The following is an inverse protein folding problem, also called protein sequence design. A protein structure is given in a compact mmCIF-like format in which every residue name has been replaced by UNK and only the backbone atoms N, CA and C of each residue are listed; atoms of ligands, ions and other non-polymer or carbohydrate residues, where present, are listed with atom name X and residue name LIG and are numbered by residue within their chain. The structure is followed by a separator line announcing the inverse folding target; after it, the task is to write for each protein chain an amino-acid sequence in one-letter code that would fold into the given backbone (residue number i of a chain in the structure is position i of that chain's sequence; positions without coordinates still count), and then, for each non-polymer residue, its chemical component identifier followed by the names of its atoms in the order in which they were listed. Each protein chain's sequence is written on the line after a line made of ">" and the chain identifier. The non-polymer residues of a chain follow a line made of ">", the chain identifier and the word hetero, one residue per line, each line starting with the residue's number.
data_IF_556147840405
#
_entry.id   IF_556147840405
#
_cell.length_a   1.000
_cell.length_b   1.000
_cell.length_c   1.000
_cell.angle_alpha   90.00
_cell.angle_beta   90.00
_cell.angle_gamma   90.00
#
_symmetry.space_group_name_H-M   'P 1'
#
loop_
_entity.id
_entity.type
_entity.pdbx_description
1 polymer ?
#
# COMPACT_ATOMS: atom_id res chain seq x y z
N UNK A 1 11.98 -6.96 -1.71
CA UNK A 1 11.48 -6.73 -0.19
C UNK A 1 12.61 -7.51 0.42
N UNK A 2 14.43 -6.65 0.78
CA UNK A 2 15.44 -7.19 1.20
C UNK A 2 15.50 -6.68 2.94
N UNK A 3 14.21 -5.82 3.55
CA UNK A 3 14.29 -5.20 4.69
C UNK A 3 12.81 -5.01 4.86
N UNK A 4 12.55 -5.45 6.27
CA UNK A 4 11.40 -4.99 6.86
C UNK A 4 10.59 -5.89 7.82
N UNK A 5 9.86 -5.86 8.72
CA UNK A 5 9.33 -6.47 9.54
C UNK A 5 8.13 -6.04 10.27
N UNK A 6 7.33 -6.51 10.09
CA UNK A 6 5.23 -6.06 10.87
C UNK A 6 5.96 -4.87 12.06
N UNK A 7 6.62 -5.14 12.53
CA UNK A 7 7.05 -4.11 13.98
C UNK A 7 7.62 -2.39 13.42
N UNK A 8 7.41 -2.38 12.27
CA UNK A 8 8.12 -1.21 11.47
C UNK A 8 7.06 -0.39 11.09
N UNK A 9 5.78 -0.87 10.87
CA UNK A 9 4.79 -0.36 10.48
C UNK A 9 3.77 -0.26 11.69
N UNK A 10 3.83 -1.17 12.62
CA UNK A 10 2.94 -0.82 14.44
C UNK A 10 2.00 0.43 14.76
N UNK A 11 3.11 1.28 14.28
CA UNK A 11 2.41 3.23 14.70
C UNK A 11 1.28 2.84 13.82
N UNK A 12 2.16 2.95 12.25
CA UNK A 12 0.84 2.98 11.36
C UNK A 12 -0.33 2.42 11.40
N UNK A 13 -0.20 0.97 11.81
CA UNK A 13 -1.29 0.21 11.62
C UNK A 13 -2.52 0.53 12.93
N UNK A 14 -2.05 0.60 14.34
CA UNK A 14 -2.64 0.72 15.26
C UNK A 14 -2.79 2.26 14.92
N UNK A 15 -2.65 3.40 14.14
CA UNK A 15 -3.10 4.42 14.04
C UNK A 15 -4.43 4.39 12.68
N UNK A 16 -4.82 3.31 12.36
CA UNK A 16 -5.29 3.14 11.49
C UNK A 16 -6.56 2.59 12.29
N UNK A 17 -6.17 1.09 12.94
CA UNK A 17 -7.19 0.45 13.75
C UNK A 17 -7.94 1.57 14.85
N UNK A 18 -7.24 2.62 15.16
CA UNK A 18 -7.99 3.29 16.30
C UNK A 18 -8.76 4.34 15.64
N UNK A 19 -8.36 4.82 14.30
CA UNK A 19 -9.31 5.93 13.71
C UNK A 19 -10.27 5.50 12.99
N UNK A 20 -9.99 4.04 12.07
CA UNK A 20 -10.98 3.87 11.15
C UNK A 20 -12.14 2.54 12.05
N UNK A 21 -11.28 1.81 13.15
CA UNK A 21 -12.32 0.55 13.85
C UNK A 21 -12.08 -0.40 12.93
N UNK A 22 -11.05 -0.51 12.18
CA UNK A 22 -10.61 -1.78 11.13
C UNK A 22 -9.98 -3.05 11.57
N UNK A 23 -9.88 -4.17 11.56
CA UNK A 23 -8.48 -5.37 11.64
C UNK A 23 -7.27 -4.88 10.83
N UNK A 24 -6.22 -4.69 11.27
CA UNK A 24 -5.12 -4.72 10.41
C UNK A 24 -4.37 -5.99 10.65
N UNK A 25 -4.06 -6.46 8.81
CA UNK A 25 -3.17 -7.55 9.41
C UNK A 25 -2.20 -6.98 8.49
N UNK A 26 -0.69 -7.45 9.22
CA UNK A 26 0.61 -7.23 8.99
C UNK A 26 0.77 -8.83 8.57
N UNK A 27 1.89 -8.56 7.49
CA UNK A 27 2.20 -9.95 7.11
C UNK A 27 3.74 -10.08 6.90
N UNK A 28 4.26 -11.03 8.42
CA UNK A 28 5.81 -11.48 7.88
C UNK A 28 6.10 -12.10 6.73
N UNK A 29 6.39 -11.32 5.87
CA UNK A 29 6.49 -12.02 4.44
C UNK A 29 8.16 -12.02 4.51
N UNK A 30 8.70 -13.76 3.73
CA UNK A 30 9.65 -13.84 3.79
C UNK A 30 10.85 -13.03 3.12
N UNK A 31 11.94 -12.48 3.30
CA UNK A 31 12.93 -11.65 3.04
C UNK A 31 14.02 -12.21 1.96
N UNK A 32 14.28 -11.92 0.85
CA UNK A 32 15.40 -11.67 0.11
C UNK A 32 16.87 -11.01 1.07
N UNK A 33 18.53 -11.43 0.88
CA UNK A 33 18.21 -12.88 -0.39
C UNK A 33 17.77 -14.15 -0.40
N UNK A 34 17.70 -14.22 1.65
CA UNK A 34 17.52 -15.92 1.60
C UNK A 34 16.24 -16.11 0.71
N UNK A 35 15.33 -15.70 0.62
CA UNK A 35 14.09 -16.06 -0.21
C UNK A 35 13.75 -15.01 -1.16
N UNK A 36 14.10 -14.68 -2.27
CA UNK A 36 14.14 -14.23 -3.05
C UNK A 36 12.82 -14.19 -4.31
N UNK A 37 12.75 -13.19 -5.29
CA UNK A 37 11.63 -13.38 -5.74
C UNK A 37 11.29 -14.59 -6.55
N UNK A 38 10.02 -14.87 -6.33
CA UNK A 38 7.91 -14.14 -6.35
C UNK A 38 8.37 -14.53 -4.29
N UNK A 39 8.86 -15.22 -3.39
CA UNK A 39 8.64 -15.48 -2.35
C UNK A 39 7.65 -14.62 -1.19
N UNK A 40 7.82 -13.23 -1.41
CA UNK A 40 7.58 -12.26 -0.55
C UNK A 40 6.53 -11.70 -0.96
N UNK A 41 5.87 -11.91 -2.24
CA UNK A 41 4.43 -11.92 -2.99
C UNK A 41 3.91 -12.54 -2.89
N UNK A 42 3.75 -13.84 -2.92
CA UNK A 42 3.35 -15.02 -2.88
C UNK A 42 2.90 -14.78 -1.34
N UNK A 43 3.52 -14.64 -0.46
CA UNK A 43 3.63 -14.76 1.30
C UNK A 43 2.22 -13.49 1.42
N UNK A 44 2.79 -11.98 0.64
CA UNK A 44 1.70 -11.02 0.86
C UNK A 44 0.04 -11.64 0.03
N UNK A 45 0.02 -12.58 -0.96
CA UNK A 45 -1.25 -12.81 -1.57
C UNK A 45 -1.51 -13.97 -0.56
N UNK A 46 -1.15 -15.09 -0.21
CA UNK A 46 -1.46 -15.78 1.05
C UNK A 46 -1.80 -15.09 1.96
N UNK A 47 -1.46 -14.25 2.83
CA UNK A 47 -1.97 -13.31 4.09
C UNK A 47 -3.12 -12.72 3.78
N UNK A 48 -3.42 -12.30 2.50
CA UNK A 48 -4.63 -11.32 1.65
C UNK A 48 -5.87 -12.62 1.87
N UNK A 49 -5.47 -13.73 1.57
CA UNK A 49 -6.69 -15.00 0.89
C UNK A 49 -6.59 -15.71 2.08
N UNK A 50 -6.09 -16.06 3.33
CA UNK A 50 -6.57 -16.39 4.63
C UNK A 50 -6.93 -15.00 5.09
N UNK A 51 -6.62 -13.69 5.16
CA UNK A 51 -7.63 -12.61 6.04
C UNK A 51 -9.50 -12.95 5.50
N UNK A 52 -9.16 -12.77 4.11
CA UNK A 52 -10.76 -13.21 3.39
C UNK A 52 -11.28 -14.43 4.25
N UNK A 53 -10.32 -15.41 4.00
CA UNK A 53 -11.27 -17.12 4.23
C UNK A 53 -11.54 -16.84 5.51
N UNK A 54 -10.64 -15.93 6.65
CA UNK A 54 -10.84 -16.43 8.31
C UNK A 54 -12.08 -14.97 8.76
N UNK A 55 -12.22 -14.04 7.68
CA UNK A 55 -13.63 -13.21 8.16
C UNK A 55 -14.53 -13.07 9.13
N UNK A 56 -14.99 -14.12 9.13
CA UNK A 56 -15.51 -14.85 10.35
C UNK A 56 -14.96 -14.60 11.68
N UNK A 57 -13.82 -15.46 11.84
CA UNK A 57 -13.53 -15.42 13.13
C UNK A 57 -12.45 -14.02 13.36
N UNK A 58 -12.28 -13.13 12.62
CA UNK A 58 -11.87 -11.94 12.77
C UNK A 58 -12.53 -10.97 12.69
N UNK A 59 -14.36 -11.25 13.00
CA UNK A 59 -15.27 -10.15 12.72
C UNK A 59 -15.31 -9.21 11.64
N UNK A 60 -15.14 -9.32 10.67
CA UNK A 60 -14.86 -8.62 8.98
C UNK A 60 -15.44 -9.05 8.11
N UNK A 61 -15.96 -8.09 7.59
CA UNK A 61 -16.86 -8.22 6.11
C UNK A 61 -15.74 -8.11 5.04
N UNK A 62 -16.03 -9.95 4.59
CA UNK A 62 -15.07 -10.47 3.02
C UNK A 62 -15.56 -9.30 2.12
N UNK A 63 -16.44 -8.23 2.15
CA UNK A 63 -16.28 -7.79 0.90
C UNK A 63 -16.03 -5.86 0.77
N UNK A 64 -15.17 -5.87 2.27
CA UNK A 64 -14.63 -4.59 2.68
C UNK A 64 -12.86 -4.52 2.88
N UNK A 65 -11.96 -5.38 2.05
CA UNK A 65 -11.03 -5.44 2.26
C UNK A 65 -10.18 -4.32 1.33
N UNK A 66 -9.28 -3.72 2.18
CA UNK A 66 -8.02 -3.05 1.30
C UNK A 66 -6.76 -3.68 1.61
N UNK A 67 -5.75 -3.75 0.33
CA UNK A 67 -4.53 -3.59 0.74
C UNK A 67 -3.62 -2.73 0.37
N UNK A 68 -2.43 -2.37 1.02
CA UNK A 68 -1.37 -1.43 1.02
C UNK A 68 0.19 -1.47 1.26
N UNK A 69 0.73 -0.86 1.03
CA UNK A 69 2.31 -1.09 1.42
C UNK A 69 3.01 0.38 1.19
N UNK A 70 3.92 0.18 1.99
CA UNK A 70 5.06 1.57 1.75
C UNK A 70 6.26 1.13 1.46
N UNK A 71 6.24 1.39 0.33
CA UNK A 71 8.30 1.33 -0.42
C UNK A 71 8.59 -0.43 -0.39
N UNK A 72 8.93 -0.61 -1.59
CA UNK A 72 10.10 -1.73 -1.96
C UNK A 72 10.77 -1.59 -3.33
N UNK A 73 11.92 -2.58 -2.93
CA UNK A 73 12.80 -2.38 -4.04
C UNK A 73 12.87 -4.03 -4.80
N UNK A 74 12.91 -3.63 -6.29
CA UNK A 74 12.64 -5.19 -7.19
C UNK A 74 13.73 -5.11 -8.51
N UNK A 75 13.82 -5.73 -9.14
CA UNK A 75 15.15 -5.60 -10.23
C UNK A 75 13.91 -5.53 -11.10
N UNK A 76 14.47 -5.63 -12.62
CA UNK A 76 13.87 -5.16 -13.79
C UNK A 76 12.65 -6.42 -14.34
N UNK A 77 13.04 -7.45 -14.08
CA UNK A 77 11.76 -9.11 -14.19
C UNK A 77 11.24 -9.14 -12.75
N UNK A 78 11.41 -8.53 -11.97
CA UNK A 78 9.86 -8.29 -10.79
C UNK A 78 8.65 -8.38 -11.58
N UNK A 79 7.79 -9.60 -10.99
CA UNK A 79 6.13 -9.65 -11.24
C UNK A 79 5.41 -8.20 -11.09
N UNK A 80 4.30 -8.24 -12.02
CA UNK A 80 3.45 -7.03 -11.73
C UNK A 80 2.79 -6.95 -10.52
N UNK A 81 2.89 -8.14 -9.70
CA UNK A 81 2.42 -8.18 -8.57
C UNK A 81 3.29 -7.55 -7.63
N UNK A 82 4.38 -7.59 -7.86
CA UNK A 82 5.55 -6.55 -6.97
C UNK A 82 5.52 -5.39 -7.59
N UNK A 83 5.36 -5.10 -8.63
CA UNK A 83 5.52 -3.80 -9.40
C UNK A 83 4.48 -3.35 -10.24
N UNK A 84 3.62 -3.17 -9.63
CA UNK A 84 1.99 -2.80 -10.12
C UNK A 84 1.54 -1.92 -11.65
N UNK A 85 3.01 -0.71 -11.86
CA UNK A 85 2.77 -0.16 -12.80
C UNK A 85 3.47 -0.79 -13.84
N UNK A 86 4.05 -2.21 -13.69
CA UNK A 86 4.45 -2.98 -14.98
C UNK A 86 2.91 -3.51 -15.49
N UNK A 87 2.44 -3.64 -14.85
CA UNK A 87 0.80 -4.49 -15.48
C UNK A 87 0.53 -3.71 -16.33
N UNK A 88 0.36 -5.38 -17.76
CA UNK A 88 -0.64 -4.63 -19.20
C UNK A 88 -1.90 -4.35 -19.15
N UNK A 89 -2.41 -4.84 -18.16
CA UNK A 89 -4.09 -4.09 -18.37
C UNK A 89 -4.55 -4.31 -16.50
N UNK A 90 -4.92 -2.76 -16.55
CA UNK A 90 -5.26 -2.13 -15.11
C UNK A 90 -6.64 -2.54 -14.99
N UNK A 91 -8.01 -2.78 -16.11
CA UNK A 91 -8.87 -2.62 -16.08
C UNK A 91 -9.82 -3.59 -14.92
N UNK A 92 -10.97 -2.93 -13.67
CA UNK A 92 -11.32 -3.67 -13.15
C UNK A 92 -10.68 -4.00 -11.84
N UNK A 93 -9.40 -3.18 -12.09
CA UNK A 93 -8.92 -3.19 -10.35
C UNK A 93 -9.83 -2.31 -8.72
N UNK A 94 -9.41 -2.63 -7.97
CA UNK A 94 -10.13 -2.13 -7.09
C UNK A 94 -9.99 -0.37 -7.18
N UNK A 95 -11.04 0.47 -6.37
CA UNK A 95 -10.23 1.92 -6.15
C UNK A 95 -8.97 2.25 -5.40
N UNK A 96 -8.12 3.05 -6.11
CA UNK A 96 -6.74 3.36 -6.06
C UNK A 96 -6.23 4.22 -5.06
N UNK A 97 -5.67 4.20 -4.41
CA UNK A 97 -5.33 5.67 -3.88
C UNK A 97 -3.61 5.54 -3.45
N UNK A 98 -2.91 6.49 -4.61
CA UNK A 98 -1.33 6.33 -4.91
C UNK A 98 -0.80 7.78 -4.40
N UNK A 99 -0.10 7.72 -3.52
CA UNK A 99 0.50 8.87 -3.25
C UNK A 99 2.56 8.98 -3.06
N UNK A 100 2.96 10.16 -3.13
CA UNK A 100 4.53 10.20 -4.18
C UNK A 100 5.46 11.33 -3.48
N UNK A 101 6.42 11.50 -3.06
CA UNK A 101 6.88 12.82 -2.93
C UNK A 101 7.84 13.05 -3.89
N UNK A 102 7.93 14.59 -3.93
CA UNK A 102 8.33 15.30 -5.30
C UNK A 102 10.02 15.03 -5.67
N UNK A 103 10.78 14.17 -4.72
CA UNK A 103 12.14 14.22 -4.60
C UNK A 103 12.50 12.39 -4.65
N UNK A 104 11.04 11.80 -5.19
CA UNK A 104 11.29 10.30 -5.27
C UNK A 104 11.58 10.04 -6.09
N UNK A 105 12.37 8.71 -5.95
CA UNK A 105 13.39 7.94 -7.36
C UNK A 105 12.12 7.60 -7.94
N UNK A 106 11.22 6.95 -7.39
CA UNK A 106 10.19 6.41 -8.15
C UNK A 106 8.81 7.45 -8.45
N UNK A 107 9.16 8.99 -8.40
CA UNK A 107 8.08 9.34 -8.63
C UNK A 107 7.25 9.28 -10.26
N UNK A 108 8.05 9.39 -11.14
CA UNK A 108 7.52 9.68 -12.58
C UNK A 108 6.69 8.06 -12.92
N UNK A 109 7.38 6.90 -11.72
CA UNK A 109 6.46 5.73 -12.22
C UNK A 109 5.10 5.55 -11.17
N UNK A 110 5.06 6.26 -10.12
CA UNK A 110 3.76 6.34 -9.25
C UNK A 110 2.86 7.57 -10.67
N UNK A 111 3.56 8.63 -11.02
CA UNK A 111 2.29 9.51 -11.75
C UNK A 111 2.06 8.57 -12.74
N UNK A 112 3.05 7.70 -13.58
CA UNK A 112 2.51 7.33 -14.62
C UNK A 112 1.38 5.68 -14.56
N UNK A 113 1.24 5.36 -13.23
CA UNK A 113 0.76 4.15 -12.30
C UNK A 113 -0.63 4.74 -12.22
N UNK A 114 -0.67 5.92 -11.92
CA UNK A 114 -1.93 6.30 -11.60
C UNK A 114 -2.96 7.25 -12.38
N UNK A 115 -2.10 7.73 -13.33
CA UNK A 115 -2.47 8.26 -14.56
C UNK A 115 -3.15 6.88 -15.54
N UNK A 116 -2.62 5.88 -15.38
CA UNK A 116 -2.87 4.27 -16.25
C UNK A 116 -4.44 3.88 -15.54
N UNK A 117 -4.03 3.68 -14.07
CA UNK A 117 -5.31 3.55 -13.70
C UNK A 117 -6.88 4.11 -13.95
N UNK A 118 -6.61 5.76 -14.07
CA UNK A 118 -7.60 6.68 -14.14
C UNK A 118 -7.95 5.94 -15.60
N UNK A 119 -6.96 6.19 -16.43
CA UNK A 119 -7.52 5.86 -17.96
C UNK A 119 -7.93 4.35 -18.54
N UNK A 120 -7.85 3.88 -17.51
CA UNK A 120 -8.46 2.10 -17.56
C UNK A 120 -9.96 2.49 -17.12
N UNK A 121 -10.21 3.24 -16.21
CA UNK A 121 -12.10 3.83 -15.61
C UNK A 121 -12.00 3.09 -14.00
N UNK A 122 -10.12 2.99 -14.17
CA UNK A 122 -10.61 2.71 -11.74
C UNK A 122 -10.65 3.96 -11.14
N UNK A 123 -11.47 4.29 -10.19
CA UNK A 123 -11.35 4.87 -9.31
C UNK A 123 -10.05 5.63 -8.78
N UNK A 124 -9.62 6.60 -8.92
CA UNK A 124 -7.95 6.78 -8.35
C UNK A 124 -7.81 8.00 -8.09
N UNK A 125 -7.31 8.12 -6.53
CA UNK A 125 -6.86 9.11 -6.29
C UNK A 125 -5.25 9.05 -5.52
N UNK A 126 -4.97 10.50 -6.96
CA UNK A 126 -3.39 10.60 -6.67
C UNK A 126 -2.86 12.48 -5.87
N UNK A 127 -1.93 11.87 -5.45
CA UNK A 127 -1.25 13.05 -4.85
C UNK A 127 0.32 12.93 -4.57
N UNK A 128 0.64 14.42 -5.23
CA UNK A 128 2.16 14.31 -5.16
C UNK A 128 2.36 15.79 -4.17
N UNK A 129 3.13 15.16 -2.98
CA UNK A 129 3.73 16.12 -2.60
C UNK A 129 4.86 16.97 -2.67
N UNK A 130 4.99 18.43 -2.72
CA UNK A 130 6.05 18.96 -2.80
C UNK A 130 7.20 19.23 -1.59
N UNK A 131 8.57 19.22 -1.87
CA UNK A 131 9.21 18.98 -0.93
C UNK A 131 9.94 17.65 -0.21
N UNK A 132 8.81 16.62 -0.43
CA UNK A 132 8.62 15.29 0.50
C UNK A 132 9.94 14.46 -0.68
N UNK A 133 10.89 13.32 0.54
CA UNK A 133 11.71 12.74 0.12
C UNK A 133 11.04 11.64 0.23
N UNK A 134 11.90 10.44 -0.12
CA UNK A 134 11.56 8.89 0.05
C UNK A 134 11.36 8.66 1.99
N UNK A 135 9.85 8.40 2.49
CA UNK A 135 9.49 8.11 3.89
C UNK A 135 9.73 8.97 4.57
N UNK A 136 9.57 10.51 4.25
CA UNK A 136 8.86 11.72 5.00
C UNK A 136 8.49 11.42 5.88
N UNK A 137 7.25 10.76 5.88
CA UNK A 137 6.04 10.52 6.88
C UNK A 137 6.33 9.84 8.18
N UNK A 138 7.04 8.86 7.87
CA UNK A 138 8.01 7.91 8.82
C UNK A 138 9.33 8.32 9.26
N UNK A 139 9.96 9.11 8.96
CA UNK A 139 11.29 9.80 9.07
C UNK A 139 11.10 11.55 10.53
N UNK A 140 10.03 11.86 9.26
CA UNK A 140 9.09 13.04 10.38
C UNK A 140 8.25 13.33 10.73
N UNK A 141 7.48 12.29 11.49
CA UNK A 141 5.54 12.15 11.32
C UNK A 141 5.41 13.53 12.14
N UNK A 142 6.67 14.09 12.77
CA UNK A 142 5.79 16.00 13.29
C UNK A 142 5.91 16.90 12.25
N UNK A 143 6.42 16.78 10.42
CA UNK A 143 6.30 17.58 9.86
C UNK A 143 4.57 17.84 9.50
N UNK A 144 4.40 19.09 9.26
CA UNK A 144 2.72 19.49 8.61
C UNK A 144 2.51 18.75 7.55
N UNK A 145 3.41 18.62 6.68
CA UNK A 145 3.51 17.58 5.23
C UNK A 145 3.51 16.41 5.75
N UNK A 146 3.86 15.49 6.34
CA UNK A 146 3.79 14.26 7.11
C UNK A 146 1.96 14.15 7.91
N UNK A 147 1.73 14.85 8.50
CA UNK A 147 0.25 14.77 9.16
C UNK A 147 -0.50 14.99 7.53
N UNK A 148 -0.29 16.05 6.83
CA UNK A 148 -1.25 15.35 6.14
C UNK A 148 -1.39 14.20 4.85
N UNK A 149 -0.03 14.06 4.95
CA UNK A 149 -0.42 12.88 3.95
C UNK A 149 -0.72 11.64 4.76
N UNK A 150 -0.32 11.54 6.05
CA UNK A 150 -1.34 10.41 6.92
C UNK A 150 -2.69 10.66 6.65
N UNK A 151 -3.11 11.99 7.17
CA UNK A 151 -4.50 12.31 7.15
C UNK A 151 -5.56 12.36 5.60
N UNK A 152 -4.75 12.17 4.60
CA UNK A 152 -5.19 11.77 2.89
C UNK A 152 -5.00 10.31 3.45
N UNK A 153 -3.97 10.02 3.37
CA UNK A 153 -4.44 8.04 3.62
C UNK A 153 -5.72 7.33 4.58
N UNK A 154 -5.50 8.42 5.65
CA UNK A 154 -6.73 7.77 6.74
C UNK A 154 -8.04 7.90 5.67
N UNK A 155 -8.46 9.32 5.01
CA UNK A 155 -9.61 9.53 4.79
C UNK A 155 -9.78 9.31 3.77
N UNK A 156 -9.14 8.32 2.63
CA UNK A 156 -9.46 7.36 1.73
C UNK A 156 -9.45 6.22 2.03
N UNK A 157 -9.45 5.36 3.52
CA UNK A 157 -9.60 4.22 3.34
C UNK A 157 -10.99 4.24 4.06
N UNK A 158 -11.04 5.55 4.82
CA UNK A 158 -12.76 5.43 5.54
C UNK A 158 -13.17 5.84 4.16
N UNK A 159 -13.28 6.65 3.59
CA UNK A 159 -14.42 6.23 1.85
C UNK A 159 -14.83 5.11 2.08
N UNK A 160 -13.31 4.44 1.89
CA UNK A 160 -13.70 2.76 0.90
C UNK A 160 -13.64 2.02 1.76
N UNK A 161 -13.85 2.12 3.06
CA UNK A 161 -13.99 0.62 4.05
C UNK A 161 -15.65 1.23 4.78
N UNK A 162 -16.06 2.44 4.28
CA UNK A 162 -17.42 2.84 5.41
C UNK A 162 -18.49 2.39 4.53
N UNK A 163 -18.30 1.94 2.93
CA UNK A 163 -20.00 1.81 2.21
C UNK A 163 -20.26 0.21 2.48
#
# INVERSE_FOLDING_TARGET
>A
MIIGKPEMDDASMVGFVEQLGVVAVSVDYRLAPEHPHPAPVEDCYAGLAWTAKSAAELGIDPGRLAVGGASAVGTGDVSPYAAPARAADLAGLPPAFVDVGELEVFRDECVDYAQRLAQAGVSTEFHLYPGAFHGFDVMVPGATLSRRAAAARVAALKRALRR
#
